data_IF_186397968143
#
_entry.id   IF_186397968143
#
_cell.length_a   1.000
_cell.length_b   1.000
_cell.length_c   1.000
_cell.angle_alpha   90.00
_cell.angle_beta   90.00
_cell.angle_gamma   90.00
#
_symmetry.space_group_name_H-M   'P 1'
#
loop_
_entity.id
_entity.type
_entity.pdbx_description
1 polymer ?
#
# COMPACT_ATOMS: atom_id res chain seq x y z
N UNK A 1 28.98 -3.68 -23.23
CA UNK A 1 27.91 -3.83 -23.93
C UNK A 1 27.30 -2.78 -23.28
N UNK A 2 27.17 -1.21 -23.55
CA UNK A 2 26.87 0.19 -22.86
C UNK A 2 25.16 0.18 -23.82
N UNK A 3 24.34 -0.20 -22.37
CA UNK A 3 23.27 0.04 -22.07
C UNK A 3 22.74 1.43 -22.42
N UNK A 4 22.41 1.73 -23.97
CA UNK A 4 21.37 2.71 -24.43
C UNK A 4 20.30 3.00 -23.51
N UNK A 5 20.77 4.52 -22.99
CA UNK A 5 19.77 4.89 -22.00
C UNK A 5 18.80 5.33 -23.17
N UNK A 6 17.32 5.13 -22.93
CA UNK A 6 16.49 5.92 -23.58
C UNK A 6 16.35 7.04 -22.68
N UNK A 7 16.56 7.68 -23.56
CA UNK A 7 16.00 9.42 -23.26
C UNK A 7 14.92 9.55 -22.81
N UNK A 8 14.29 9.93 -21.44
CA UNK A 8 13.58 9.98 -20.67
C UNK A 8 12.86 11.15 -21.09
N UNK A 9 11.37 10.80 -21.47
CA UNK A 9 10.57 11.28 -22.10
C UNK A 9 9.37 12.19 -21.32
N UNK A 10 9.38 13.53 -20.84
CA UNK A 10 8.58 13.81 -20.55
C UNK A 10 7.29 14.55 -20.97
N UNK A 11 5.85 13.85 -20.49
CA UNK A 11 5.23 13.71 -20.88
C UNK A 11 3.56 14.85 -20.41
N UNK A 12 2.85 15.64 -21.02
CA UNK A 12 2.52 16.82 -20.08
C UNK A 12 0.61 16.32 -19.63
N UNK A 13 0.49 14.68 -19.86
CA UNK A 13 -0.47 14.40 -19.54
C UNK A 13 -0.60 12.92 -19.72
N UNK A 14 -0.99 12.06 -18.67
CA UNK A 14 -1.10 10.67 -18.79
C UNK A 14 -1.74 9.95 -19.99
N UNK A 15 -2.93 10.74 -20.60
CA UNK A 15 -3.28 10.40 -22.26
C UNK A 15 -2.32 9.86 -23.29
N UNK A 16 -1.39 10.78 -23.02
CA UNK A 16 -0.22 10.24 -24.07
C UNK A 16 0.26 9.15 -24.10
N UNK A 17 0.11 7.93 -23.19
CA UNK A 17 0.84 6.87 -22.89
C UNK A 17 0.05 5.66 -22.47
N UNK A 18 -1.03 5.85 -21.45
CA UNK A 18 -1.97 5.08 -21.11
C UNK A 18 -2.26 3.99 -22.12
N UNK A 19 -2.91 4.42 -23.42
CA UNK A 19 -3.33 4.01 -24.57
C UNK A 19 -2.27 2.75 -25.25
N UNK A 20 -1.09 2.99 -24.48
CA UNK A 20 0.40 1.39 -24.85
C UNK A 20 -0.14 -0.05 -23.96
N UNK A 21 -0.99 0.42 -22.65
CA UNK A 21 -1.20 -0.58 -21.64
C UNK A 21 -2.31 -1.25 -22.09
N UNK A 22 -2.89 -1.94 -21.40
CA UNK A 22 -4.04 -2.70 -21.09
C UNK A 22 -4.27 -3.06 -19.52
N UNK A 23 -3.79 -2.42 -18.85
CA UNK A 23 -3.96 -1.81 -17.10
C UNK A 23 -2.74 -0.93 -16.56
N UNK A 24 -3.63 -0.43 -15.34
CA UNK A 24 -2.81 0.55 -14.47
C UNK A 24 -2.35 0.25 -12.96
N UNK A 25 -1.43 0.17 -12.67
CA UNK A 25 -0.51 -0.36 -11.35
C UNK A 25 -0.57 1.47 -11.18
N UNK A 26 -1.12 1.57 -9.90
CA UNK A 26 -0.79 2.97 -9.21
C UNK A 26 -0.84 2.99 -7.98
N UNK A 27 0.39 3.81 -7.21
CA UNK A 27 0.74 3.94 -5.99
C UNK A 27 -0.42 5.13 -5.40
N UNK A 28 -0.78 4.61 -3.96
CA UNK A 28 -1.45 5.72 -3.42
C UNK A 28 -0.87 6.83 -2.75
N UNK A 29 -0.21 6.75 -1.88
CA UNK A 29 0.51 7.59 -0.84
C UNK A 29 1.29 9.03 -1.67
N UNK A 30 1.19 10.13 -1.97
CA UNK A 30 1.46 11.25 -3.22
C UNK A 30 1.16 11.53 -4.42
N UNK A 31 0.30 10.08 -4.78
CA UNK A 31 -0.39 10.03 -6.19
C UNK A 31 -2.03 10.29 -5.95
N UNK A 32 -2.53 9.85 -5.30
CA UNK A 32 -3.59 9.33 -5.12
C UNK A 32 -4.31 10.85 -3.66
N UNK A 33 -3.80 10.80 -2.87
CA UNK A 33 -3.77 11.40 -1.52
C UNK A 33 -2.40 11.87 -1.25
N UNK A 34 -2.54 12.97 0.02
CA UNK A 34 -1.68 13.71 0.58
C UNK A 34 -1.50 13.10 2.19
N UNK A 35 -2.03 12.53 2.38
CA UNK A 35 -2.32 12.13 4.05
C UNK A 35 -3.82 12.57 4.54
N UNK A 36 -4.46 13.85 4.04
CA UNK A 36 -5.26 14.80 4.47
C UNK A 36 -6.79 15.00 3.58
N UNK A 37 -6.72 15.15 2.22
CA UNK A 37 -6.81 14.95 1.24
C UNK A 37 -6.71 14.37 -0.10
N UNK A 38 -7.41 14.29 -1.14
CA UNK A 38 -7.47 13.12 -2.15
C UNK A 38 -7.12 14.50 -3.30
N UNK A 39 -6.25 13.80 -4.06
CA UNK A 39 -5.65 15.36 -5.58
C UNK A 39 -7.05 14.68 -6.23
N UNK A 40 -7.96 15.50 -6.84
CA UNK A 40 -8.76 15.69 -7.37
C UNK A 40 -8.52 15.21 -8.88
N UNK A 41 -7.26 16.14 -9.35
CA UNK A 41 -6.66 15.18 -10.83
C UNK A 41 -6.32 14.26 -10.91
N UNK A 42 -6.02 13.25 -9.98
CA UNK A 42 -5.48 11.98 -9.77
C UNK A 42 -6.79 11.18 -9.74
N UNK A 43 -7.79 11.35 -9.20
CA UNK A 43 -9.28 11.04 -8.91
C UNK A 43 -10.13 10.90 -9.95
N UNK A 44 -9.70 12.14 -11.10
CA UNK A 44 -10.39 12.41 -12.30
C UNK A 44 -9.76 11.03 -13.23
N UNK A 45 -8.52 11.34 -13.52
CA UNK A 45 -7.93 10.35 -13.94
C UNK A 45 -8.28 8.65 -13.69
N UNK A 46 -8.60 8.79 -12.59
CA UNK A 46 -8.69 6.98 -12.32
C UNK A 46 -10.01 6.83 -12.90
N UNK A 47 -11.15 7.76 -12.83
CA UNK A 47 -12.30 7.87 -12.93
C UNK A 47 -12.97 7.10 -14.26
N UNK A 48 -11.63 8.25 -15.12
CA UNK A 48 -11.50 8.40 -16.80
C UNK A 48 -11.18 7.13 -17.23
N UNK A 49 -10.22 6.07 -16.82
CA UNK A 49 -9.62 5.23 -16.79
C UNK A 49 -10.87 4.10 -16.79
N UNK A 50 -11.54 3.83 -15.80
CA UNK A 50 -12.34 3.22 -15.49
C UNK A 50 -13.19 3.19 -16.37
N UNK A 51 -14.15 4.26 -16.96
CA UNK A 51 -14.95 4.59 -17.76
C UNK A 51 -14.93 3.94 -19.01
N UNK A 52 -13.08 4.25 -19.38
CA UNK A 52 -12.85 3.63 -20.53
C UNK A 52 -12.35 2.17 -20.47
N UNK A 53 -12.62 1.48 -19.82
CA UNK A 53 -12.34 -0.27 -19.22
C UNK A 53 -11.16 -0.30 -18.72
N UNK A 54 -10.26 0.42 -18.13
CA UNK A 54 -8.91 -0.36 -17.87
C UNK A 54 -9.28 -0.76 -16.61
N UNK A 55 -8.64 -1.99 -16.61
CA UNK A 55 -8.06 -3.07 -14.98
C UNK A 55 -6.94 -1.75 -13.97
N UNK A 56 -7.44 -1.53 -13.16
CA UNK A 56 -7.32 0.06 -12.18
C UNK A 56 -6.93 -0.97 -10.86
N UNK A 57 -5.06 -1.32 -10.45
CA UNK A 57 -4.85 -2.15 -8.79
C UNK A 57 -4.07 -0.84 -8.46
N UNK A 58 -4.59 -0.56 -7.21
CA UNK A 58 -3.52 0.92 -6.23
C UNK A 58 -3.43 0.01 -5.65
N UNK A 59 -1.81 0.19 -5.07
CA UNK A 59 -0.77 -0.40 -4.51
C UNK A 59 0.11 0.55 -3.33
N UNK A 60 0.25 -0.18 -2.26
CA UNK A 60 0.84 0.41 -1.42
C UNK A 60 1.34 0.04 -0.58
N UNK A 61 3.09 0.73 -0.10
CA UNK A 61 3.81 0.28 0.81
C UNK A 61 3.36 0.17 2.57
N UNK A 62 2.38 0.17 2.51
CA UNK A 62 1.44 0.77 3.82
C UNK A 62 1.46 -0.87 4.76
N UNK A 63 2.18 -1.01 5.82
CA UNK A 63 1.75 -2.30 6.98
C UNK A 63 0.36 -2.70 6.99
N UNK A 64 -0.76 -1.46 6.94
CA UNK A 64 -2.11 -2.03 7.08
C UNK A 64 -2.32 -3.04 6.15
N UNK A 65 -3.25 -3.52 6.30
CA UNK A 65 -4.32 -4.60 4.97
C UNK A 65 -5.14 -3.36 4.11
N UNK A 66 -5.29 -4.22 3.15
CA UNK A 66 -5.75 -3.38 2.96
C UNK A 66 -7.34 -2.56 2.37
N UNK A 67 -8.24 -3.86 3.16
CA UNK A 67 -9.18 -3.06 3.74
C UNK A 67 -9.55 -2.15 4.52
N UNK A 68 -8.51 -1.67 5.67
CA UNK A 68 -8.36 -0.14 6.11
C UNK A 68 -7.78 0.93 5.47
N UNK A 69 -6.85 0.33 4.37
CA UNK A 69 -6.76 1.82 3.29
C UNK A 69 -7.80 1.87 2.29
N UNK A 70 -8.88 0.74 1.90
CA UNK A 70 -9.55 1.15 1.29
C UNK A 70 -10.94 1.88 2.43
N UNK A 71 -11.40 1.78 3.37
CA UNK A 71 -12.01 2.52 4.54
C UNK A 71 -11.48 3.67 4.24
N UNK A 72 -10.39 4.17 4.50
CA UNK A 72 -9.45 5.31 4.49
C UNK A 72 -9.91 5.99 3.48
N UNK A 73 -9.53 5.65 2.30
CA UNK A 73 -9.79 6.42 0.49
C UNK A 73 -11.51 7.03 0.27
N UNK A 74 -12.10 5.62 1.29
CA UNK A 74 -13.88 6.28 1.45
C UNK A 74 -13.81 7.58 2.01
N UNK A 75 -13.54 7.44 3.19
CA UNK A 75 -13.44 8.10 4.40
C UNK A 75 -13.71 10.00 3.45
N UNK A 76 -12.38 9.56 2.61
CA UNK A 76 -11.15 10.77 1.72
C UNK A 76 -12.69 11.14 0.57
N UNK A 77 -13.37 10.73 0.37
CA UNK A 77 -14.45 10.90 -0.63
C UNK A 77 -14.51 10.02 -2.09
N UNK A 78 -13.46 8.83 -1.96
CA UNK A 78 -12.55 8.27 -3.14
C UNK A 78 -13.59 6.76 -3.60
N UNK A 79 -14.58 7.37 -4.56
CA UNK A 79 -15.19 5.93 -4.72
C UNK A 79 -14.77 4.78 -5.47
N UNK A 80 -15.56 3.72 -4.99
CA UNK A 80 -15.53 2.28 -5.38
C UNK A 80 -15.09 1.69 -6.76
N UNK A 81 -15.43 3.04 -7.65
CA UNK A 81 -15.81 2.88 -9.45
C UNK A 81 -14.56 2.91 -9.89
N UNK A 82 -13.29 3.87 -8.79
CA UNK A 82 -12.45 4.55 -9.35
C UNK A 82 -10.82 3.07 -9.67
N UNK A 83 -11.15 2.43 -8.82
CA UNK A 83 -10.16 1.28 -9.16
C UNK A 83 -10.90 -0.09 -9.17
N UNK A 84 -10.47 -1.44 -9.28
CA UNK A 84 -10.76 -2.54 -8.94
C UNK A 84 -10.42 -3.57 -7.76
N UNK A 85 -8.80 -3.07 -7.42
CA UNK A 85 -8.27 -3.72 -6.58
C UNK A 85 -7.45 -2.88 -5.57
N UNK A 86 -7.15 -2.97 -4.30
CA UNK A 86 -6.04 -2.47 -3.40
C UNK A 86 -5.47 -3.41 -3.33
N UNK A 87 -4.08 -3.68 -3.09
CA UNK A 87 -3.43 -4.14 -2.63
C UNK A 87 -1.91 -3.98 -1.61
N UNK A 88 -1.42 -3.90 -0.41
CA UNK A 88 -0.62 -3.32 0.68
C UNK A 88 0.16 -4.36 0.72
N UNK A 89 1.51 -3.65 1.56
CA UNK A 89 2.18 -4.40 2.08
C UNK A 89 2.07 -5.23 3.11
N UNK A 90 1.02 -4.87 4.00
CA UNK A 90 0.48 -5.48 4.81
C UNK A 90 -0.45 -6.81 4.60
N UNK A 91 -1.33 -6.95 3.63
CA UNK A 91 -2.06 -8.07 2.85
C UNK A 91 -1.00 -9.17 2.21
N UNK A 92 0.16 -8.85 2.27
CA UNK A 92 1.62 -9.63 1.72
C UNK A 92 1.95 -10.07 3.21
N UNK A 93 1.78 -9.30 4.10
CA UNK A 93 2.11 -10.16 5.54
C UNK A 93 1.60 -10.54 6.08
N UNK A 94 -0.17 -10.49 6.12
CA UNK A 94 -0.64 -11.03 6.58
C UNK A 94 -0.48 -12.75 5.76
N UNK A 95 -0.32 -12.42 4.70
CA UNK A 95 -0.69 -14.05 3.89
C UNK A 95 0.73 -14.59 4.08
N UNK A 96 2.24 -13.62 4.67
CA UNK A 96 3.15 -14.36 5.04
C UNK A 96 3.19 -15.05 6.48
N UNK A 97 2.46 -14.47 7.26
CA UNK A 97 2.48 -14.56 8.25
C UNK A 97 1.24 -16.24 9.01
N UNK A 98 0.72 -15.99 8.13
CA UNK A 98 -0.90 -17.33 7.87
C UNK A 98 -0.09 -18.01 7.30
N UNK A 99 1.16 -18.43 6.54
CA UNK A 99 1.89 -19.53 5.99
C UNK A 99 2.36 -20.28 7.08
N UNK A 100 2.78 -19.59 8.23
CA UNK A 100 3.43 -20.08 9.43
C UNK A 100 5.22 -20.84 9.27
N UNK A 101 5.57 -19.78 7.97
CA UNK A 101 7.38 -20.27 7.91
C UNK A 101 7.99 -20.18 8.72
N UNK A 102 7.26 -18.85 9.50
CA UNK A 102 8.43 -18.05 10.39
C UNK A 102 8.26 -18.84 12.02
N UNK A 103 7.15 -19.83 12.03
CA UNK A 103 6.78 -19.69 13.55
C UNK A 103 5.56 -19.27 13.65
N UNK A 104 5.13 -19.62 15.28
CA UNK A 104 4.40 -18.94 15.36
C UNK A 104 3.88 -17.97 16.30
N UNK A 105 5.23 -17.51 17.24
CA UNK A 105 5.18 -16.53 18.59
C UNK A 105 6.05 -15.48 17.78
N UNK A 106 5.73 -14.39 17.92
CA UNK A 106 6.10 -12.79 17.26
C UNK A 106 6.30 -12.11 18.06
N UNK A 107 7.71 -11.40 18.38
CA UNK A 107 7.56 -10.07 19.24
C UNK A 107 7.64 -9.05 18.10
N UNK A 108 6.63 -7.99 18.42
CA UNK A 108 6.33 -6.90 17.53
C UNK A 108 7.01 -5.77 18.00
N UNK A 109 7.43 -4.83 16.97
CA UNK A 109 7.87 -4.02 17.65
C UNK A 109 7.04 -2.63 16.44
N UNK A 110 6.12 -1.71 17.34
CA UNK A 110 5.78 -1.07 16.47
C UNK A 110 4.32 -0.14 17.15
N UNK A 111 3.74 0.49 16.40
CA UNK A 111 2.66 1.49 17.27
C UNK A 111 1.30 0.61 17.12
N UNK A 112 0.54 0.84 18.28
CA UNK A 112 -0.56 0.46 17.89
C UNK A 112 -1.78 0.70 16.79
N UNK A 113 -1.34 1.65 15.90
CA UNK A 113 -2.14 1.62 14.71
C UNK A 113 -2.20 0.55 13.61
N UNK A 114 -0.53 -0.12 14.42
CA UNK A 114 -0.30 -1.16 13.09
C UNK A 114 -1.08 -2.72 13.29
N UNK A 115 -1.66 -2.72 14.66
CA UNK A 115 -1.89 -4.11 15.13
C UNK A 115 -2.67 -4.52 14.60
N UNK A 116 -3.83 -4.08 13.65
CA UNK A 116 -4.76 -5.13 12.99
C UNK A 116 -3.95 -5.33 11.75
N UNK A 117 -2.52 -5.94 11.53
CA UNK A 117 -2.04 -6.48 10.98
C UNK A 117 -2.37 -7.96 11.49
N UNK A 118 -2.59 -8.10 13.10
CA UNK A 118 -2.70 -9.85 13.23
C UNK A 118 -3.89 -10.12 13.28
N UNK A 119 -5.29 -9.34 12.73
CA UNK A 119 -6.65 -9.71 12.68
C UNK A 119 -6.81 -10.97 11.68
N UNK A 120 -7.35 -11.70 12.29
CA UNK A 120 -7.08 -13.16 11.91
C UNK A 120 -6.04 -14.17 11.40
N UNK A 121 -4.82 -13.90 12.03
CA UNK A 121 -4.05 -14.37 11.67
C UNK A 121 -3.28 -15.49 12.96
N UNK A 122 -2.91 -16.45 12.27
CA UNK A 122 -2.67 -17.61 13.35
C UNK A 122 -1.41 -17.39 14.27
N UNK A 123 -1.12 -16.14 14.67
CA UNK A 123 0.27 -15.86 14.85
C UNK A 123 -0.17 -15.25 16.35
N UNK A 124 0.53 -15.29 17.53
CA UNK A 124 0.32 -14.88 18.76
C UNK A 124 1.72 -14.00 18.79
N UNK A 125 1.47 -12.74 19.71
CA UNK A 125 2.26 -11.82 20.25
C UNK A 125 2.92 -12.31 21.34
N UNK A 126 3.78 -12.27 21.77
CA UNK A 126 5.07 -12.50 23.14
C UNK A 126 6.04 -11.50 23.51
N UNK A 127 6.69 -12.23 24.68
CA UNK A 127 7.74 -11.28 24.83
C UNK A 127 9.19 -12.05 23.77
N UNK A 128 9.81 -11.10 23.93
CA UNK A 128 11.04 -11.09 23.28
C UNK A 128 11.54 -12.50 23.18
N UNK A 129 12.10 -12.96 24.22
CA UNK A 129 12.58 -14.59 24.75
C UNK A 129 11.84 -15.49 24.66
N UNK A 130 10.61 -15.27 24.16
CA UNK A 130 9.94 -16.63 23.71
C UNK A 130 9.41 -16.15 22.32
N UNK A 131 9.67 -15.29 21.48
CA UNK A 131 9.46 -15.39 20.29
C UNK A 131 10.29 -16.12 19.16
N UNK A 132 9.90 -16.56 17.89
CA UNK A 132 10.75 -17.44 16.90
C UNK A 132 11.30 -16.46 15.83
N UNK A 133 10.50 -14.92 15.96
CA UNK A 133 10.69 -13.80 14.73
C UNK A 133 10.61 -12.55 15.42
N UNK A 134 11.06 -11.44 14.92
CA UNK A 134 10.17 -9.97 15.04
C UNK A 134 9.94 -9.66 14.18
N UNK A 135 8.65 -8.88 14.41
CA UNK A 135 8.26 -7.86 12.92
C UNK A 135 8.21 -6.60 13.48
N UNK A 136 8.74 -5.94 12.64
CA UNK A 136 9.16 -4.55 13.16
C UNK A 136 7.49 -3.94 11.97
N UNK A 137 6.63 -2.72 12.30
CA UNK A 137 5.99 -2.58 11.58
C UNK A 137 5.84 -0.57 11.31
N UNK A 138 7.13 -0.11 11.97
CA UNK A 138 7.29 1.06 12.12
C UNK A 138 8.13 1.82 13.34
N UNK A 139 8.03 3.42 13.28
CA UNK A 139 8.07 3.66 14.59
C UNK A 139 6.71 3.96 14.83
N UNK A 140 7.27 4.55 16.11
CA UNK A 140 6.29 4.80 17.46
C UNK A 140 5.45 6.06 17.28
N UNK A 141 6.54 6.72 16.89
CA UNK A 141 6.50 8.18 16.71
C UNK A 141 7.54 8.70 15.76
N UNK A 142 6.97 9.08 13.92
CA UNK A 142 7.78 9.15 13.22
C UNK A 142 8.19 11.19 13.20
N UNK A 143 7.79 12.03 14.32
CA UNK A 143 8.42 13.31 14.70
C UNK A 143 9.58 13.48 15.87
N UNK A 144 9.78 12.55 16.47
CA UNK A 144 9.88 12.20 18.04
C UNK A 144 11.39 11.21 17.76
N UNK A 145 11.02 10.14 16.59
CA UNK A 145 12.62 9.12 17.11
C UNK A 145 13.57 9.90 15.82
N UNK A 146 14.83 9.83 16.40
CA UNK A 146 15.52 9.81 15.46
C UNK A 146 17.08 8.72 15.29
N UNK A 147 17.70 8.52 15.02
CA UNK A 147 18.94 7.75 14.74
C UNK A 147 19.64 7.35 15.77
N UNK A 148 19.43 8.09 16.97
CA UNK A 148 20.74 7.66 17.88
C UNK A 148 19.68 6.66 19.16
#
# INVERSE_FOLDING_TARGET
MAHDIKKSIKINNFSEVYEKYDSVICDIWGVIHNGQELFGSSVDCLFDLKNKGYPIILVSNAPRPGEEIKLMLEKMGLEKNCYDKIITSGDLTQKILNDGSLGQNCYHIGPDRDLKIFDGVGVNRVSFDESDFIFITGLFNDEEEDEN
#
